data_IF_752218096472
#
_entry.id   IF_752218096472
#
_cell.length_a   1.000
_cell.length_b   1.000
_cell.length_c   1.000
_cell.angle_alpha   90.00
_cell.angle_beta   90.00
_cell.angle_gamma   90.00
#
_symmetry.space_group_name_H-M   'P 1'
#
loop_
_entity.id
_entity.type
_entity.pdbx_description
1 polymer ?
#
# COMPACT_ATOMS: atom_id res chain seq x y z
N UNK A 1 -3.06 26.32 14.78
CA UNK A 1 -2.61 25.35 13.85
C UNK A 1 -3.83 25.50 12.93
N UNK A 2 -3.15 25.91 11.24
CA UNK A 2 -4.03 25.84 10.34
C UNK A 2 -4.38 24.17 9.85
N UNK A 3 -5.05 24.46 8.58
CA UNK A 3 -4.84 23.61 7.81
C UNK A 3 -3.86 23.26 7.15
N UNK A 4 -3.15 22.02 6.83
CA UNK A 4 -2.17 21.44 5.90
C UNK A 4 -2.11 22.21 4.58
N UNK A 5 -0.93 23.08 3.82
CA UNK A 5 -1.61 23.60 2.71
C UNK A 5 -1.12 22.56 1.72
N UNK A 6 -0.44 21.55 1.98
CA UNK A 6 -0.62 20.50 0.84
C UNK A 6 -1.08 18.92 1.92
N UNK A 7 -2.03 18.41 0.85
CA UNK A 7 -2.23 16.76 1.46
C UNK A 7 -1.59 15.89 0.35
N UNK A 8 -0.60 15.01 0.71
CA UNK A 8 -0.64 13.77 -0.30
C UNK A 8 -0.69 12.76 0.34
N UNK A 9 -2.49 11.87 -0.91
CA UNK A 9 -2.98 10.79 -0.03
C UNK A 9 -2.39 9.54 -0.93
N UNK A 10 -1.68 8.26 -0.33
CA UNK A 10 -1.50 7.40 -1.63
C UNK A 10 -2.12 6.21 -1.01
N UNK A 11 -2.55 5.37 -1.83
CA UNK A 11 -3.43 4.24 -1.44
C UNK A 11 -2.56 2.98 -1.73
N UNK A 12 -2.34 2.36 -0.45
CA UNK A 12 -1.53 1.26 -0.67
C UNK A 12 -1.42 0.14 -2.24
N UNK A 13 -0.49 -0.24 -2.43
CA UNK A 13 -0.62 -1.06 -4.04
C UNK A 13 -1.31 -2.79 -3.34
N UNK A 14 -1.45 -3.02 -4.66
CA UNK A 14 -2.32 -4.59 -4.66
C UNK A 14 -1.89 -5.60 -3.66
N UNK A 15 -2.90 -5.98 -2.43
CA UNK A 15 -2.32 -6.64 -1.83
C UNK A 15 -3.12 -8.04 -2.31
N UNK A 16 -2.45 -8.99 -1.62
CA UNK A 16 -3.18 -10.42 -1.54
C UNK A 16 -5.06 -10.68 -1.20
N UNK A 17 -4.88 -9.68 -0.51
CA UNK A 17 -6.55 -9.82 -0.30
C UNK A 17 -7.29 -9.11 -1.28
N UNK A 18 -6.46 -8.33 -2.22
CA UNK A 18 -6.94 -7.52 -3.34
C UNK A 18 -6.81 -8.56 -4.31
N UNK A 19 -6.40 -9.61 -4.85
CA UNK A 19 -6.38 -10.54 -5.48
C UNK A 19 -7.61 -11.70 -5.36
N UNK A 20 -7.81 -11.88 -4.15
CA UNK A 20 -8.65 -13.11 -3.80
C UNK A 20 -10.10 -11.89 -4.13
N UNK A 21 -10.46 -11.14 -3.53
CA UNK A 21 -11.47 -10.42 -3.67
C UNK A 21 -11.83 -10.17 -5.51
N UNK A 22 -10.80 -9.52 -6.10
CA UNK A 22 -11.04 -9.49 -7.39
C UNK A 22 -11.16 -10.86 -8.20
N UNK A 23 -10.77 -12.20 -7.67
CA UNK A 23 -11.19 -13.07 -8.77
C UNK A 23 -12.26 -13.56 -7.97
N UNK A 24 -12.90 -13.32 -7.08
CA UNK A 24 -14.17 -13.79 -6.81
C UNK A 24 -15.24 -13.23 -7.32
N UNK A 25 -15.36 -11.61 -7.49
CA UNK A 25 -15.77 -10.82 -8.60
C UNK A 25 -16.23 -11.44 -9.75
N UNK A 26 -15.00 -12.17 -10.63
CA UNK A 26 -14.73 -12.59 -11.44
C UNK A 26 -15.44 -14.12 -11.69
N UNK A 27 -16.04 -14.60 -10.80
CA UNK A 27 -16.87 -15.93 -10.50
C UNK A 27 -15.49 -17.17 -9.95
N UNK A 28 -14.34 -16.64 -9.87
CA UNK A 28 -13.37 -17.58 -9.43
C UNK A 28 -13.03 -17.80 -7.99
N UNK A 29 -13.83 -18.51 -7.12
CA UNK A 29 -13.25 -18.46 -5.53
C UNK A 29 -12.34 -19.67 -5.01
N UNK A 30 -11.75 -20.17 -6.10
CA UNK A 30 -10.76 -21.33 -5.91
C UNK A 30 -9.77 -20.56 -4.83
N UNK A 31 -9.32 -19.18 -4.84
CA UNK A 31 -8.39 -18.88 -3.24
C UNK A 31 -9.02 -18.37 -2.16
N UNK A 32 -10.23 -18.90 -2.05
CA UNK A 32 -10.47 -19.03 -0.41
C UNK A 32 -10.48 -20.01 -0.11
N UNK A 33 -9.36 -20.08 0.26
CA UNK A 33 -9.00 -21.32 1.18
C UNK A 33 -9.04 -21.07 2.55
N UNK A 34 -8.86 -22.06 3.05
CA UNK A 34 -8.60 -22.11 4.86
C UNK A 34 -7.70 -21.34 5.38
N UNK A 35 -6.59 -21.44 4.88
CA UNK A 35 -5.51 -20.78 5.04
C UNK A 35 -5.79 -19.33 4.85
N UNK A 36 -6.17 -18.88 3.54
CA UNK A 36 -6.29 -16.89 3.57
C UNK A 36 -7.38 -16.93 4.24
N UNK A 37 -8.82 -17.64 4.37
CA UNK A 37 -9.52 -17.09 5.45
C UNK A 37 -9.28 -17.16 6.21
N UNK A 38 -8.17 -17.25 7.34
CA UNK A 38 -8.31 -17.00 8.62
C UNK A 38 -6.82 -16.03 9.05
N UNK A 39 -6.54 -15.85 7.85
CA UNK A 39 -5.65 -14.57 8.03
C UNK A 39 -5.89 -13.31 8.10
N UNK A 40 -6.03 -12.82 9.66
CA UNK A 40 -6.25 -11.18 10.15
C UNK A 40 -6.27 -10.09 8.86
N UNK A 41 -7.04 -9.54 8.78
CA UNK A 41 -7.20 -8.35 7.71
C UNK A 41 -6.03 -7.17 7.31
N UNK A 42 -5.42 -7.06 8.67
CA UNK A 42 -4.32 -6.43 8.94
C UNK A 42 -2.89 -6.87 8.35
N UNK A 43 -3.21 -8.27 8.08
CA UNK A 43 -1.75 -8.93 7.69
C UNK A 43 -1.22 -9.26 6.56
N UNK A 44 -2.89 -8.78 5.81
CA UNK A 44 -2.35 -9.24 4.40
C UNK A 44 -1.02 -7.90 3.67
N UNK A 45 -0.50 -8.96 2.67
CA UNK A 45 0.83 -8.65 2.35
C UNK A 45 0.56 -8.04 1.16
N UNK A 46 1.80 -7.05 0.48
CA UNK A 46 1.50 -6.51 -1.06
C UNK A 46 1.75 -7.95 -1.86
N UNK A 47 1.55 -7.91 -2.94
CA UNK A 47 1.56 -8.81 -4.13
C UNK A 47 2.97 -8.32 -4.75
N UNK A 48 3.48 -9.19 -5.45
CA UNK A 48 4.83 -8.21 -6.31
C UNK A 48 4.19 -7.55 -7.63
N UNK A 49 3.01 -7.52 -8.13
CA UNK A 49 2.50 -6.07 -8.52
C UNK A 49 1.97 -5.00 -7.85
N UNK A 50 1.47 -5.12 -6.88
CA UNK A 50 1.66 -4.08 -5.62
C UNK A 50 3.01 -3.59 -5.31
N UNK A 51 4.06 -4.27 -5.07
CA UNK A 51 4.91 -4.19 -5.15
C UNK A 51 5.99 -2.76 -5.98
N UNK A 52 5.54 -3.58 -7.15
CA UNK A 52 5.94 -2.51 -8.27
C UNK A 52 5.06 -1.22 -8.54
N UNK A 53 4.20 -1.47 -8.16
CA UNK A 53 3.44 0.33 -7.94
C UNK A 53 3.75 1.12 -7.44
N UNK A 54 4.22 0.30 -6.14
CA UNK A 54 4.56 1.21 -4.82
C UNK A 54 5.71 1.76 -5.22
N UNK A 55 7.10 1.11 -5.53
CA UNK A 55 8.23 1.34 -6.20
C UNK A 55 7.64 2.67 -7.38
N UNK A 56 7.24 2.09 -8.48
CA UNK A 56 6.82 3.31 -9.32
C UNK A 56 6.25 4.61 -8.52
N UNK A 57 5.42 4.41 -8.10
CA UNK A 57 5.16 5.80 -7.05
C UNK A 57 6.13 6.96 -6.72
N UNK A 58 6.96 5.57 -6.09
CA UNK A 58 7.90 5.93 -5.27
C UNK A 58 9.09 7.12 -6.11
N UNK A 59 9.37 6.68 -6.68
CA UNK A 59 10.23 7.40 -7.95
C UNK A 59 9.49 8.47 -8.69
N UNK A 60 8.42 8.59 -8.79
CA UNK A 60 7.41 9.71 -9.43
C UNK A 60 7.38 10.40 -8.21
N UNK A 61 7.05 10.47 -6.98
CA UNK A 61 7.13 11.13 -6.13
C UNK A 61 8.79 12.20 -5.78
N UNK A 62 9.34 11.09 -5.90
CA UNK A 62 11.14 11.80 -5.92
C UNK A 62 11.23 12.76 -6.86
N UNK A 63 10.74 12.61 -8.11
CA UNK A 63 10.94 13.44 -9.31
C UNK A 63 10.21 14.62 -9.12
N UNK A 64 9.44 14.65 -8.23
CA UNK A 64 8.60 15.82 -8.09
C UNK A 64 9.31 16.78 -6.99
N UNK A 65 10.23 16.03 -6.07
CA UNK A 65 10.69 16.71 -5.11
C UNK A 65 10.02 17.38 -4.19
N UNK A 66 8.98 16.66 -2.93
CA UNK A 66 8.20 17.52 -2.76
C UNK A 66 8.99 17.63 -1.19
N UNK A 67 8.70 18.73 -0.52
CA UNK A 67 8.86 18.99 1.12
C UNK A 67 7.77 18.34 1.82
N UNK A 68 7.99 17.58 2.70
CA UNK A 68 7.20 16.87 3.85
C UNK A 68 7.17 17.47 5.04
N UNK A 69 6.67 17.78 6.01
CA UNK A 69 6.68 18.22 7.14
C UNK A 69 6.47 16.85 8.20
N UNK A 70 5.16 16.02 7.21
CA UNK A 70 4.68 15.02 8.28
C UNK A 70 4.49 14.22 6.92
N UNK A 71 5.02 12.10 8.14
CA UNK A 71 4.64 11.16 7.54
C UNK A 71 3.56 10.48 7.95
N UNK A 72 2.24 10.20 7.39
CA UNK A 72 1.44 9.07 8.10
C UNK A 72 1.16 8.39 7.33
N UNK A 73 1.56 6.92 8.14
CA UNK A 73 1.55 5.60 7.73
C UNK A 73 0.17 4.73 8.43
N UNK A 74 -0.30 4.27 7.88
CA UNK A 74 -1.36 3.01 8.74
C UNK A 74 -0.83 1.66 9.14
N UNK A 75 -0.55 1.06 10.16
CA UNK A 75 -0.39 0.17 10.93
C UNK A 75 -0.24 -1.30 9.80
N UNK A 76 -1.28 -1.36 8.77
CA UNK A 76 -1.66 -2.64 8.41
C UNK A 76 -0.10 -2.59 7.78
N UNK A 77 -0.15 -4.36 7.83
CA UNK A 77 1.64 -4.52 6.57
C UNK A 77 1.15 -4.42 5.02
N UNK A 78 0.08 -4.44 4.46
CA UNK A 78 0.30 -3.89 3.20
C UNK A 78 0.70 -2.12 3.06
N UNK A 79 -0.35 -1.45 3.98
CA UNK A 79 0.24 0.23 4.02
C UNK A 79 1.68 -0.15 4.61
N UNK A 80 2.51 -0.27 5.41
CA UNK A 80 3.63 -0.22 5.99
C UNK A 80 4.70 -1.32 4.47
N UNK A 81 4.59 -1.61 3.81
CA UNK A 81 5.29 -2.49 2.87
C UNK A 81 5.34 -1.40 1.70
N UNK A 82 4.05 -1.01 1.34
CA UNK A 82 3.96 0.22 0.34
C UNK A 82 4.45 1.43 0.74
N UNK A 83 5.02 1.93 2.23
CA UNK A 83 5.73 2.83 2.54
C UNK A 83 6.97 2.44 2.20
N UNK A 84 7.36 1.16 2.32
CA UNK A 84 8.86 1.16 3.38
C UNK A 84 9.73 0.80 0.99
N UNK A 85 8.45 0.02 0.38
CA UNK A 85 8.89 -0.30 -1.09
C UNK A 85 9.21 1.33 -1.64
N UNK A 86 8.18 2.56 -1.39
CA UNK A 86 8.56 4.01 -2.38
C UNK A 86 9.62 4.30 -1.50
N UNK A 87 10.67 3.70 -0.42
CA UNK A 87 11.77 4.13 -0.07
C UNK A 87 12.25 5.75 -0.42
N UNK A 88 10.72 6.54 0.29
CA UNK A 88 11.13 7.93 -0.30
C UNK A 88 12.49 8.51 0.99
N UNK A 89 13.24 8.99 0.35
CA UNK A 89 14.67 9.94 1.31
C UNK A 89 13.91 10.35 2.64
N UNK A 90 14.68 10.64 3.56
CA UNK A 90 14.58 10.91 5.08
C UNK A 90 12.88 10.98 5.49
N UNK A 91 12.22 10.11 4.80
CA UNK A 91 11.03 9.70 5.26
C UNK A 91 10.96 9.63 6.36
N UNK A 92 10.01 9.85 7.43
CA UNK A 92 10.40 9.37 8.81
C UNK A 92 8.27 9.30 9.09
N UNK A 93 7.68 8.38 9.03
CA UNK A 93 6.64 7.10 8.95
C UNK A 93 6.36 7.10 10.08
#
# INVERSE_FOLDING_TARGET
MGMPLDLYVIRHGESEANVIISAGEQGDNSLYTQDNVTVPDRSWRLTATGRKQADCIGRWLVSQQPLFDRYLVSPYVRTRETAATMALPKAKW
#
